data_IF_002708317680
#
_entry.id   IF_002708317680
#
_cell.length_a   1.000
_cell.length_b   1.000
_cell.length_c   1.000
_cell.angle_alpha   90.00
_cell.angle_beta   90.00
_cell.angle_gamma   90.00
#
_symmetry.space_group_name_H-M   'P 1'
#
loop_
_entity.id
_entity.type
_entity.pdbx_description
1 polymer ?
#
# COMPACT_ATOMS: atom_id res chain seq x y z
N UNK A 1 -6.94 18.14 7.85
CA UNK A 1 -7.16 17.36 6.55
C UNK A 1 -6.00 16.10 5.84
N UNK A 2 -7.07 14.85 5.62
CA UNK A 2 -6.39 13.65 5.15
C UNK A 2 -6.77 13.87 3.32
N UNK A 3 -5.62 13.57 2.66
CA UNK A 3 -5.83 13.35 1.25
C UNK A 3 -6.27 12.25 0.82
N UNK A 4 -7.71 11.83 0.28
CA UNK A 4 -7.77 10.68 -0.49
C UNK A 4 -7.03 10.31 -1.22
N UNK A 5 -7.24 9.09 -0.86
CA UNK A 5 -6.63 7.91 -2.53
C UNK A 5 -7.18 8.59 -4.13
N UNK A 6 -6.48 8.40 -4.37
CA UNK A 6 -7.00 8.81 -6.12
C UNK A 6 -5.30 9.42 -6.79
N UNK A 7 -5.94 10.27 -7.93
CA UNK A 7 -4.91 10.66 -8.90
C UNK A 7 -4.67 12.07 -8.52
N UNK A 8 -3.14 12.54 -8.53
CA UNK A 8 -3.00 13.85 -8.29
C UNK A 8 -1.60 14.46 -9.11
N UNK A 9 -2.05 15.71 -9.51
CA UNK A 9 -0.83 16.54 -9.80
C UNK A 9 -0.37 17.34 -8.35
N UNK A 10 0.99 17.19 -8.55
CA UNK A 10 1.78 17.83 -7.70
C UNK A 10 2.18 19.02 -8.05
N UNK A 11 1.85 19.99 -7.81
CA UNK A 11 1.98 21.64 -7.93
C UNK A 11 3.28 22.04 -6.73
N UNK A 12 4.15 22.34 -7.35
CA UNK A 12 5.01 23.50 -6.28
C UNK A 12 3.83 25.20 -6.18
N UNK A 13 4.36 25.25 -5.30
CA UNK A 13 3.68 26.55 -4.50
C UNK A 13 4.71 27.93 -4.90
N UNK A 14 5.95 27.74 -5.29
CA UNK A 14 6.33 29.13 -5.78
C UNK A 14 6.42 28.84 -7.38
N UNK A 15 6.85 28.02 -8.05
CA UNK A 15 7.60 27.79 -9.20
C UNK A 15 6.32 27.44 -10.16
N UNK A 16 5.25 27.36 -9.43
CA UNK A 16 3.89 26.75 -10.67
C UNK A 16 4.33 24.89 -11.04
N UNK A 17 5.74 25.06 -11.17
CA UNK A 17 6.03 23.41 -11.72
C UNK A 17 5.34 22.09 -10.81
N UNK A 18 5.21 21.25 -11.89
CA UNK A 18 4.87 19.98 -11.25
C UNK A 18 5.78 19.08 -11.02
N UNK A 19 5.61 18.00 -10.11
CA UNK A 19 6.48 16.44 -9.62
C UNK A 19 6.42 15.54 -11.25
N UNK A 20 7.49 15.85 -11.52
CA UNK A 20 7.03 14.92 -13.23
C UNK A 20 8.33 14.01 -12.84
N UNK A 21 8.57 12.59 -13.09
CA UNK A 21 9.12 11.50 -13.54
C UNK A 21 9.76 11.58 -14.71
N UNK A 22 11.33 12.01 -14.74
CA UNK A 22 11.63 12.28 -16.04
C UNK A 22 11.49 10.92 -17.07
N UNK A 23 11.47 10.94 -17.96
CA UNK A 23 11.83 10.53 -19.41
C UNK A 23 12.54 9.82 -20.22
N UNK A 24 13.58 10.52 -19.94
CA UNK A 24 14.99 10.32 -20.23
C UNK A 24 16.11 10.20 -19.44
N UNK A 25 15.47 10.01 -18.15
CA UNK A 25 16.94 9.59 -16.94
C UNK A 25 15.97 8.99 -15.58
N UNK A 26 16.31 8.43 -14.55
CA UNK A 26 15.94 8.26 -13.44
C UNK A 26 15.84 9.18 -12.31
N UNK A 27 14.98 10.10 -12.51
CA UNK A 27 15.21 11.39 -11.93
C UNK A 27 13.33 11.79 -11.32
N UNK A 28 13.29 12.12 -10.12
CA UNK A 28 12.01 13.33 -10.23
C UNK A 28 12.74 14.36 -10.26
N UNK A 29 11.96 15.44 -11.01
CA UNK A 29 12.07 16.56 -11.28
C UNK A 29 11.24 17.45 -11.17
N UNK A 30 11.39 18.98 -11.04
CA UNK A 30 10.19 20.14 -11.28
C UNK A 30 10.05 20.31 -12.68
N UNK A 31 9.14 20.27 -13.46
CA UNK A 31 8.99 20.01 -14.59
C UNK A 31 7.37 21.05 -14.87
N UNK A 32 7.55 22.13 -16.27
CA UNK A 32 6.24 22.63 -16.62
C UNK A 32 5.28 21.91 -17.28
N UNK A 33 3.98 22.17 -16.30
CA UNK A 33 2.93 21.47 -16.89
C UNK A 33 2.54 20.89 -17.99
N UNK A 34 2.52 19.68 -18.38
CA UNK A 34 1.83 19.53 -19.88
C UNK A 34 0.75 18.64 -20.09
N UNK A 35 0.71 17.77 -18.94
CA UNK A 35 -0.55 16.59 -18.61
C UNK A 35 -0.05 15.49 -18.77
N UNK A 36 1.24 14.95 -19.36
CA UNK A 36 1.72 13.55 -19.42
C UNK A 36 1.06 13.07 -18.20
N UNK A 37 1.41 11.80 -18.25
CA UNK A 37 0.85 10.42 -17.26
C UNK A 37 2.25 10.42 -15.98
N UNK A 38 3.39 10.81 -16.66
CA UNK A 38 4.70 10.89 -16.13
C UNK A 38 4.48 12.17 -15.12
N UNK A 39 3.56 13.11 -15.17
CA UNK A 39 3.12 14.19 -14.00
C UNK A 39 1.87 13.76 -13.15
N UNK A 40 1.61 12.68 -13.60
CA UNK A 40 0.31 12.48 -12.48
C UNK A 40 0.95 11.59 -11.69
N UNK A 41 0.30 11.45 -10.14
CA UNK A 41 0.79 10.23 -8.96
C UNK A 41 -0.54 9.48 -8.28
N UNK A 42 -0.26 8.42 -8.48
CA UNK A 42 -1.58 7.93 -7.32
C UNK A 42 -0.88 7.75 -6.17
N UNK A 43 -1.98 8.39 -5.60
CA UNK A 43 -1.67 8.72 -3.84
C UNK A 43 -2.70 7.52 -3.04
N UNK A 44 -1.68 6.78 -2.37
CA UNK A 44 -2.25 5.45 -1.96
C UNK A 44 -1.91 5.85 -0.36
N UNK A 45 -2.73 5.10 0.74
CA UNK A 45 -2.67 5.56 1.91
C UNK A 45 -1.66 4.11 2.27
N UNK A 46 -0.65 4.55 3.04
CA UNK A 46 0.39 3.67 3.57
C UNK A 46 0.94 3.72 4.97
N UNK A 47 0.03 2.95 5.83
CA UNK A 47 0.11 3.26 7.30
C UNK A 47 -0.71 4.86 7.46
N UNK A 48 0.37 5.21 8.72
CA UNK A 48 0.07 6.74 9.29
C UNK A 48 0.32 7.99 7.59
N UNK A 49 0.77 7.59 6.89
CA UNK A 49 1.87 8.18 5.44
C UNK A 49 0.64 7.82 4.48
N UNK A 50 1.78 8.21 3.26
CA UNK A 50 0.97 7.67 1.60
C UNK A 50 1.91 7.84 0.63
N UNK A 51 2.37 6.98 0.12
CA UNK A 51 3.05 6.77 -1.18
C UNK A 51 2.62 7.41 -2.35
N UNK A 52 3.44 7.85 -3.25
CA UNK A 52 3.20 8.32 -4.75
C UNK A 52 3.52 7.60 -5.75
N UNK A 53 2.44 6.62 -6.53
CA UNK A 53 3.01 6.12 -7.52
C UNK A 53 2.85 7.02 -9.23
N UNK A 54 3.94 6.91 -9.63
CA UNK A 54 4.19 7.28 -11.14
C UNK A 54 2.92 6.60 -11.75
N UNK A 55 1.66 7.16 -12.18
CA UNK A 55 0.63 6.73 -13.50
C UNK A 55 1.59 6.33 -14.81
N UNK A 56 2.54 6.70 -15.26
CA UNK A 56 3.48 6.46 -16.35
C UNK A 56 3.86 5.20 -16.30
N UNK A 57 4.50 5.32 -14.98
CA UNK A 57 6.00 4.38 -15.14
C UNK A 57 5.91 3.23 -14.10
N UNK A 58 4.73 3.27 -13.17
CA UNK A 58 4.35 2.32 -12.34
C UNK A 58 5.11 2.33 -10.52
N UNK A 59 6.39 3.60 -10.64
CA UNK A 59 7.53 3.44 -9.55
C UNK A 59 6.98 4.52 -8.91
N UNK A 60 7.52 4.17 -7.69
CA UNK A 60 7.60 5.20 -6.81
C UNK A 60 8.41 6.44 -6.31
N UNK A 61 7.92 7.78 -6.02
CA UNK A 61 8.40 8.69 -5.14
C UNK A 61 9.60 8.15 -4.26
N UNK A 62 11.03 7.77 -3.72
CA UNK A 62 11.77 6.94 -3.30
C UNK A 62 12.98 7.63 -2.81
N UNK A 63 12.88 7.78 -1.60
CA UNK A 63 14.85 7.97 -1.17
C UNK A 63 15.53 6.86 0.40
N UNK A 64 16.53 6.67 0.05
CA UNK A 64 17.40 6.07 1.21
C UNK A 64 18.35 7.23 1.97
N UNK A 65 17.91 8.27 1.30
CA UNK A 65 18.97 9.26 2.16
C UNK A 65 18.08 9.87 3.56
N UNK A 66 18.55 9.88 4.47
CA UNK A 66 18.42 10.47 5.81
C UNK A 66 18.97 11.71 6.44
N UNK A 67 19.48 13.06 5.19
CA UNK A 67 19.95 14.63 5.31
C UNK A 67 19.39 15.15 4.16
N UNK A 68 19.87 16.50 4.42
CA UNK A 68 19.46 17.24 3.60
C UNK A 68 20.31 17.39 2.00
N UNK A 69 20.35 17.61 1.57
CA UNK A 69 20.30 17.60 -0.07
C UNK A 69 19.74 16.30 -0.84
N UNK A 70 19.53 15.34 0.31
CA UNK A 70 19.54 14.11 -0.35
C UNK A 70 18.51 13.65 -1.57
N UNK A 71 18.90 12.94 -2.08
CA UNK A 71 18.24 12.57 -3.74
C UNK A 71 16.94 11.67 -3.09
N UNK A 72 16.11 12.19 -4.37
CA UNK A 72 14.65 11.59 -4.45
C UNK A 72 14.49 10.70 -5.73
N UNK A 73 14.42 10.07 -6.05
CA UNK A 73 14.41 9.46 -7.49
C UNK A 73 12.90 7.87 -7.54
N UNK A 74 12.83 8.02 -8.93
CA UNK A 74 11.94 6.57 -8.92
C UNK A 74 12.22 5.27 -8.77
N UNK A 75 11.89 4.47 -8.17
CA UNK A 75 11.87 2.99 -7.71
C UNK A 75 10.87 2.14 -7.65
N UNK A 76 10.77 1.06 -7.65
CA UNK A 76 9.58 -0.43 -7.14
C UNK A 76 9.86 -0.58 -5.58
N UNK A 77 10.85 0.30 -4.82
CA UNK A 77 10.42 0.16 -3.28
C UNK A 77 10.04 1.72 -2.92
N UNK A 78 9.15 1.40 -1.71
CA UNK A 78 8.47 2.30 -1.68
C UNK A 78 8.91 3.21 -0.42
N UNK A 79 9.25 4.84 -0.29
CA UNK A 79 9.14 5.76 0.99
C UNK A 79 7.56 6.15 1.27
N UNK A 80 6.98 5.68 2.52
CA UNK A 80 5.91 6.47 3.11
C UNK A 80 6.07 7.71 3.22
N UNK A 81 5.77 8.70 2.98
CA UNK A 81 5.26 10.01 3.32
C UNK A 81 4.61 10.74 4.23
N UNK A 82 4.91 11.82 5.26
CA UNK A 82 4.30 12.28 5.95
C UNK A 82 3.43 13.48 5.15
N UNK A 83 2.15 13.95 5.58
CA UNK A 83 1.93 14.98 4.91
C UNK A 83 1.75 16.02 5.84
N UNK A 84 1.81 17.15 5.93
CA UNK A 84 1.38 18.31 6.64
C UNK A 84 0.43 19.61 6.29
N UNK A 85 -0.36 19.71 6.46
CA UNK A 85 -1.06 21.11 6.02
C UNK A 85 -1.49 22.17 6.22
N UNK A 86 -0.95 23.26 5.65
CA UNK A 86 -1.02 24.83 6.35
C UNK A 86 -1.46 25.60 5.13
N UNK A 87 -2.99 26.39 5.79
CA UNK A 87 -4.00 25.97 4.62
C UNK A 87 -4.47 25.03 3.70
N UNK A 88 -4.09 26.15 2.57
CA UNK A 88 -4.10 24.95 0.87
C UNK A 88 -3.47 24.45 0.55
N UNK A 89 -2.53 24.84 1.42
CA UNK A 89 -0.56 24.06 0.54
C UNK A 89 0.06 22.88 1.57
N UNK A 90 0.83 21.77 1.16
CA UNK A 90 1.18 21.09 2.05
C UNK A 90 2.79 21.28 1.85
N UNK A 91 3.41 20.50 3.15
CA UNK A 91 4.94 19.83 3.40
C UNK A 91 4.74 18.42 3.11
N UNK A 92 5.68 17.98 2.35
CA UNK A 92 5.83 16.66 2.33
C UNK A 92 6.99 15.88 2.67
N UNK A 93 7.02 15.38 4.14
CA UNK A 93 8.00 15.01 5.19
C UNK A 93 8.73 13.45 4.97
N UNK A 94 9.90 13.71 5.11
CA UNK A 94 10.68 12.30 5.59
C UNK A 94 9.93 11.70 6.93
N UNK A 95 9.64 10.34 7.25
CA UNK A 95 9.95 10.29 8.23
C UNK A 95 10.30 10.18 9.86
N UNK A 96 10.35 10.95 10.80
CA UNK A 96 11.04 10.60 11.79
C UNK A 96 12.33 11.72 11.71
N UNK A 97 12.28 12.76 10.44
CA UNK A 97 12.99 13.48 10.44
C UNK A 97 12.19 15.23 10.31
N UNK A 98 13.16 16.22 9.96
CA UNK A 98 12.93 17.66 9.50
C UNK A 98 13.15 17.80 8.17
N UNK A 99 13.25 16.46 7.09
CA UNK A 99 13.23 16.63 5.92
C UNK A 99 12.53 16.77 5.11
N UNK A 100 11.97 17.66 4.33
CA UNK A 100 10.63 17.76 3.43
C UNK A 100 11.06 17.65 1.65
N UNK A 101 10.48 17.23 1.02
CA UNK A 101 10.41 17.33 -0.59
C UNK A 101 10.90 18.84 -0.57
N UNK A 102 11.45 19.31 -1.36
CA UNK A 102 12.01 20.58 -2.31
C UNK A 102 12.11 20.80 -3.48
N UNK A 103 12.06 22.17 -4.29
CA UNK A 103 12.74 22.00 -5.59
C UNK A 103 13.80 22.60 -5.24
N UNK A 104 15.15 22.44 -5.38
CA UNK A 104 16.35 22.76 -5.16
C UNK A 104 16.26 24.24 -4.93
N UNK A 105 16.87 25.57 -4.03
CA UNK A 105 16.52 27.06 -4.28
C UNK A 105 15.77 27.25 -5.11
N UNK A 106 14.84 26.79 -5.09
CA UNK A 106 13.10 26.90 -6.31
C UNK A 106 13.66 27.25 -7.22
N UNK A 107 14.50 26.66 -8.26
CA UNK A 107 14.32 27.05 -9.34
C UNK A 107 13.65 26.70 -10.55
N UNK A 108 13.03 27.88 -11.20
CA UNK A 108 12.28 27.68 -12.22
C UNK A 108 12.94 27.17 -13.32
N UNK A 109 14.04 26.96 -13.73
CA UNK A 109 14.71 25.96 -14.63
C UNK A 109 14.18 24.68 -14.88
N UNK A 110 13.70 24.67 -16.06
CA UNK A 110 13.24 22.96 -16.70
C UNK A 110 14.00 21.88 -16.11
N UNK A 111 13.65 21.14 -15.57
CA UNK A 111 13.95 20.22 -14.93
C UNK A 111 15.00 20.57 -13.02
N UNK A 112 14.75 21.35 -12.82
CA UNK A 112 15.16 21.97 -11.37
C UNK A 112 15.39 20.78 -10.51
N UNK A 113 15.92 20.11 -9.45
CA UNK A 113 15.98 18.71 -8.74
C UNK A 113 15.27 19.24 -7.54
N UNK A 114 14.16 17.81 -7.33
CA UNK A 114 13.32 17.49 -6.46
C UNK A 114 13.93 16.97 -5.07
N UNK A 115 14.32 16.88 -4.20
CA UNK A 115 15.20 16.42 -3.37
C UNK A 115 14.77 16.83 -1.58
N UNK A 116 15.52 16.71 -0.64
CA UNK A 116 15.71 16.36 0.52
C UNK A 116 15.63 17.81 1.05
N UNK A 117 15.60 18.50 1.95
CA UNK A 117 15.62 19.79 3.00
C UNK A 117 15.35 19.80 3.98
N UNK A 118 16.24 20.41 4.49
CA UNK A 118 15.55 21.27 5.92
C UNK A 118 14.12 21.97 5.84
N UNK A 119 13.17 21.22 6.50
CA UNK A 119 12.05 22.06 6.71
C UNK A 119 12.16 23.72 6.71
N UNK A 120 11.93 24.36 6.29
CA UNK A 120 12.30 25.95 6.43
C UNK A 120 10.54 26.80 6.55
N UNK A 121 10.11 26.22 5.65
CA UNK A 121 8.63 26.57 5.65
C UNK A 121 8.38 27.38 4.19
N UNK A 122 9.59 27.49 3.45
CA UNK A 122 9.38 28.30 2.19
C UNK A 122 8.54 27.71 1.30
N UNK A 123 8.07 28.49 0.41
CA UNK A 123 6.88 28.38 -0.57
C UNK A 123 7.55 27.49 -1.58
N UNK A 124 9.11 26.99 -1.90
CA UNK A 124 9.31 25.87 -2.87
C UNK A 124 9.73 24.78 -2.18
N UNK A 125 8.90 24.47 -0.97
CA UNK A 125 9.08 23.56 -0.02
C UNK A 125 7.61 23.09 0.28
N UNK A 126 6.90 23.75 -0.49
CA UNK A 126 4.75 23.97 -0.10
C UNK A 126 4.33 23.06 -1.28
N UNK A 127 3.35 22.61 -1.28
CA UNK A 127 2.71 21.49 -2.21
C UNK A 127 1.11 22.22 -2.30
N UNK A 128 0.64 22.41 -3.34
CA UNK A 128 -0.83 21.79 -3.94
C UNK A 128 -0.81 20.47 -4.78
N UNK A 129 -1.59 20.05 -3.73
CA UNK A 129 -2.59 18.65 -4.42
C UNK A 129 -3.80 19.51 -5.65
N UNK A 130 -3.80 18.80 -7.04
CA UNK A 130 -4.99 18.93 -7.83
C UNK A 130 -5.37 17.39 -7.90
N UNK A 131 -6.73 17.28 -7.33
CA UNK A 131 -6.98 15.78 -7.68
C UNK A 131 -7.55 15.77 -9.15
N UNK A 132 -6.74 14.92 -9.77
CA UNK A 132 -7.27 14.56 -11.21
C UNK A 132 -8.51 13.60 -11.50
N UNK A 133 -8.30 12.41 -10.63
CA UNK A 133 -9.59 11.63 -10.41
C UNK A 133 -9.12 10.55 -9.23
N UNK A 134 -10.57 9.75 -8.85
CA UNK A 134 -10.54 9.09 -7.94
C UNK A 134 -10.02 7.69 -8.35
N UNK A 135 -10.24 7.07 -9.47
CA UNK A 135 -9.37 6.17 -10.05
C UNK A 135 -7.96 5.87 -9.90
N UNK A 136 -7.87 4.25 -10.14
CA UNK A 136 -6.81 3.93 -10.44
C UNK A 136 -6.09 4.53 -11.52
N UNK A 137 -4.32 4.43 -11.65
CA UNK A 137 -3.62 4.72 -12.77
C UNK A 137 -3.87 4.07 -14.38
N UNK A 138 -4.45 3.00 -13.96
CA UNK A 138 -4.64 2.12 -15.46
C UNK A 138 -5.70 2.87 -16.08
N UNK A 139 -6.46 3.42 -15.62
CA UNK A 139 -7.55 4.62 -16.22
C UNK A 139 -6.99 5.36 -17.02
N UNK A 140 -5.61 6.20 -17.09
CA UNK A 140 -5.27 7.39 -17.28
C UNK A 140 -4.05 6.99 -18.57
N UNK A 141 -3.48 5.85 -18.97
CA UNK A 141 -2.76 5.60 -20.33
C UNK A 141 -3.50 5.97 -21.49
N UNK A 142 -4.38 6.18 -21.57
CA UNK A 142 -5.32 6.20 -22.82
C UNK A 142 -5.67 7.77 -23.59
N UNK A 143 -5.21 8.27 -24.70
CA UNK A 143 -5.25 9.39 -25.32
C UNK A 143 -6.59 9.77 -25.50
N UNK A 144 -7.30 11.08 -25.64
CA UNK A 144 -8.26 11.80 -25.81
C UNK A 144 -9.52 11.48 -26.91
N UNK A 145 -9.77 10.08 -27.00
CA UNK A 145 -11.11 9.52 -28.05
C UNK A 145 -12.14 10.39 -28.01
N UNK A 146 -12.73 10.88 -28.93
CA UNK A 146 -14.31 11.34 -29.32
C UNK A 146 -15.41 10.21 -28.89
N UNK A 147 -16.16 10.58 -28.79
CA UNK A 147 -18.02 10.23 -28.86
C UNK A 147 -17.89 8.80 -27.64
N UNK A 148 -18.68 9.12 -26.49
CA UNK A 148 -19.04 8.02 -25.71
C UNK A 148 -19.97 6.81 -25.92
N UNK A 149 -18.63 5.81 -26.42
CA UNK A 149 -19.08 4.75 -25.96
C UNK A 149 -18.45 4.09 -24.69
N UNK A 150 -19.39 3.46 -24.14
CA UNK A 150 -19.62 3.08 -22.63
C UNK A 150 -18.22 2.07 -23.06
N UNK A 151 -17.09 2.22 -22.97
CA UNK A 151 -16.12 0.80 -23.21
C UNK A 151 -16.21 0.80 -21.26
N UNK A 152 -16.74 -0.40 -21.01
CA UNK A 152 -16.60 -1.16 -19.85
C UNK A 152 -15.36 -1.78 -19.57
N UNK A 153 -14.38 -0.85 -18.68
CA UNK A 153 -13.45 -1.46 -18.25
C UNK A 153 -13.34 -2.97 -17.90
N UNK A 154 -12.10 -3.46 -18.53
CA UNK A 154 -11.84 -4.91 -17.50
C UNK A 154 -12.33 -5.02 -16.72
N UNK A 155 -13.57 -6.15 -15.64
CA UNK A 155 -13.50 -6.20 -14.08
C UNK A 155 -12.20 -6.19 -13.42
N UNK A 156 -11.79 -5.84 -12.63
CA UNK A 156 -11.05 -5.93 -12.37
C UNK A 156 -10.46 -7.52 -11.88
N UNK A 157 -9.94 -8.32 -12.17
CA UNK A 157 -9.61 -9.70 -11.90
C UNK A 157 -9.05 -9.86 -10.70
N UNK A 158 -9.65 -10.54 -10.14
CA UNK A 158 -8.81 -11.06 -9.02
C UNK A 158 -8.44 -12.27 -9.02
N UNK A 159 -7.29 -12.69 -8.48
CA UNK A 159 -6.65 -13.97 -8.09
C UNK A 159 -7.37 -15.07 -7.97
N UNK A 160 -8.11 -14.67 -6.90
CA UNK A 160 -9.26 -15.33 -5.79
C UNK A 160 -10.53 -14.25 -5.31
N UNK A 161 -11.59 -14.95 -6.63
CA UNK A 161 -12.41 -14.41 -6.68
C UNK A 161 -13.20 -13.77 -4.68
N UNK A 162 -13.71 -12.72 -4.77
CA UNK A 162 -14.56 -12.27 -3.51
C UNK A 162 -15.17 -13.64 -3.00
N UNK A 163 -15.32 -14.08 -1.61
CA UNK A 163 -16.10 -15.08 -1.18
C UNK A 163 -15.60 -14.80 0.07
N UNK A 164 -16.59 -16.18 1.12
CA UNK A 164 -15.87 -16.94 2.25
C UNK A 164 -15.03 -18.18 2.27
N UNK A 165 -14.28 -18.14 2.88
CA UNK A 165 -12.93 -18.80 2.41
C UNK A 165 -12.61 -19.48 4.33
N UNK A 166 -11.81 -20.93 3.87
CA UNK A 166 -10.92 -21.35 4.51
C UNK A 166 -9.40 -21.17 4.33
N UNK A 167 -8.74 -20.61 4.92
CA UNK A 167 -7.11 -20.09 4.73
C UNK A 167 -6.86 -21.94 5.19
N UNK A 168 -6.42 -22.45 4.20
CA UNK A 168 -5.78 -23.56 4.84
C UNK A 168 -4.41 -23.73 4.44
N UNK A 169 -3.57 -23.81 5.58
CA UNK A 169 -1.71 -23.94 5.14
C UNK A 169 -1.61 -24.92 4.37
N UNK A 170 -0.79 -24.40 3.10
CA UNK A 170 -0.29 -25.87 2.48
C UNK A 170 0.49 -27.26 3.09
N UNK A 171 1.42 -26.79 4.36
CA UNK A 171 1.97 -27.75 4.98
C UNK A 171 1.12 -28.80 5.48
N UNK A 172 0.40 -28.07 6.50
CA UNK A 172 0.44 -28.88 7.52
C UNK A 172 -1.31 -28.95 7.66
N UNK A 173 -2.04 -28.52 6.92
CA UNK A 173 -3.59 -28.42 6.41
C UNK A 173 -4.22 -28.16 7.48
N UNK A 174 -4.04 -26.87 8.31
CA UNK A 174 -4.54 -26.39 9.43
C UNK A 174 -5.10 -25.14 8.79
N UNK A 175 -6.49 -24.85 10.03
CA UNK A 175 -6.55 -23.55 8.99
C UNK A 175 -6.65 -22.17 10.21
N UNK A 176 -6.63 -20.99 9.59
CA UNK A 176 -6.48 -19.88 9.87
C UNK A 176 -7.41 -19.56 10.86
N UNK A 177 -7.64 -19.32 11.83
CA UNK A 177 -8.42 -19.67 13.09
C UNK A 177 -8.64 -18.40 14.04
N UNK A 178 -9.74 -17.76 14.12
CA UNK A 178 -10.17 -16.43 15.48
C UNK A 178 -10.19 -17.89 16.87
N UNK A 179 -9.36 -17.77 17.69
CA UNK A 179 -9.24 -19.05 18.72
C UNK A 179 -10.23 -18.49 19.39
N UNK A 180 -11.40 -19.71 20.14
CA UNK A 180 -12.17 -19.72 21.07
C UNK A 180 -13.57 -18.55 20.66
N UNK A 181 -13.56 -18.02 19.12
CA UNK A 181 -14.42 -17.37 18.49
C UNK A 181 -14.98 -15.85 18.96
N UNK A 182 -13.78 -15.05 20.08
CA UNK A 182 -14.13 -13.76 20.23
C UNK A 182 -13.70 -12.61 19.87
N UNK A 183 -14.83 -11.84 20.23
CA UNK A 183 -15.18 -10.54 19.77
C UNK A 183 -13.88 -9.58 19.99
N UNK A 184 -13.01 -9.77 20.95
CA UNK A 184 -12.49 -8.89 21.61
C UNK A 184 -11.67 -8.11 20.42
N UNK A 185 -11.38 -6.90 20.61
CA UNK A 185 -9.64 -6.56 19.64
C UNK A 185 -8.40 -7.17 20.36
N UNK A 186 -7.72 -7.74 19.54
CA UNK A 186 -6.49 -8.57 20.20
C UNK A 186 -6.55 -9.54 20.33
N UNK A 187 -7.98 -10.41 20.06
CA UNK A 187 -8.52 -11.93 20.22
C UNK A 187 -7.76 -12.74 19.39
N UNK A 188 -6.91 -13.50 20.14
CA UNK A 188 -5.87 -14.45 19.54
C UNK A 188 -6.05 -15.16 17.74
N UNK A 189 -5.69 -15.17 16.96
CA UNK A 189 -5.69 -15.66 15.44
C UNK A 189 -4.33 -16.74 15.34
N UNK A 190 -4.75 -18.08 15.37
CA UNK A 190 -3.64 -19.28 15.06
C UNK A 190 -4.03 -20.56 14.44
N UNK A 191 -3.35 -21.31 14.59
CA UNK A 191 -3.30 -22.06 13.34
C UNK A 191 -3.85 -23.83 14.22
N UNK A 192 -5.20 -23.85 13.48
CA UNK A 192 -6.40 -24.99 14.24
C UNK A 192 -6.58 -25.78 13.20
N UNK A 193 -6.72 -27.46 13.87
CA UNK A 193 -7.32 -28.29 13.34
C UNK A 193 -9.12 -27.94 12.79
N UNK A 194 -9.43 -28.39 11.39
CA UNK A 194 -10.60 -27.93 10.95
C UNK A 194 -11.96 -28.45 12.00
N UNK A 195 -12.53 -27.71 12.12
CA UNK A 195 -14.08 -27.97 12.90
C UNK A 195 -14.93 -27.23 12.30
N UNK A 196 -15.21 -26.64 11.18
CA UNK A 196 -16.14 -26.61 9.96
C UNK A 196 -17.10 -25.17 10.67
N UNK A 197 -16.02 -24.54 11.60
CA UNK A 197 -16.98 -23.65 12.92
C UNK A 197 -16.77 -21.74 12.24
N UNK A 198 -17.96 -21.10 12.44
CA UNK A 198 -17.62 -19.44 12.00
C UNK A 198 -16.72 -19.16 11.80
N UNK A 199 -16.25 -19.18 13.18
CA UNK A 199 -14.68 -18.70 13.74
C UNK A 199 -13.21 -19.13 12.82
N UNK A 200 -13.33 -20.32 12.04
CA UNK A 200 -12.38 -20.26 10.54
C UNK A 200 -12.64 -19.97 9.84
N UNK A 201 -13.91 -19.39 9.40
CA UNK A 201 -14.46 -18.69 7.87
C UNK A 201 -13.97 -17.21 7.94
N UNK A 202 -13.26 -16.81 6.89
CA UNK A 202 -13.24 -15.54 6.23
C UNK A 202 -13.69 -14.95 5.08
N UNK A 203 -14.28 -13.86 5.06
CA UNK A 203 -14.67 -13.09 3.98
C UNK A 203 -13.39 -12.48 3.75
N UNK A 204 -13.24 -13.04 1.91
CA UNK A 204 -12.28 -11.81 1.07
C UNK A 204 -13.36 -10.62 0.57
N UNK A 205 -12.75 -9.74 0.87
CA UNK A 205 -13.91 -8.38 0.66
C UNK A 205 -12.55 -7.63 -0.12
N UNK A 206 -13.12 -6.99 -1.30
CA UNK A 206 -11.54 -6.38 -2.40
C UNK A 206 -12.15 -4.80 -1.29
N UNK A 207 -11.24 -4.15 -1.03
CA UNK A 207 -11.37 -2.72 -0.62
C UNK A 207 -11.33 -1.64 -1.66
N UNK A 208 -11.20 -1.24 -2.79
CA UNK A 208 -11.83 -0.60 -3.86
C UNK A 208 -9.81 -0.35 -4.22
N UNK A 209 -8.98 -0.63 -3.69
CA UNK A 209 -8.06 0.41 -3.70
C UNK A 209 -7.19 -1.14 -4.40
N UNK A 210 -7.14 -1.45 -6.03
CA UNK A 210 -6.58 -2.28 -6.59
C UNK A 210 -6.89 -3.76 -6.47
N UNK A 211 -5.76 -4.69 -6.40
CA UNK A 211 -6.63 -6.05 -5.99
C UNK A 211 -6.09 -5.91 -3.85
N UNK A 212 -6.40 -5.01 -3.58
CA UNK A 212 -6.11 -5.57 -2.14
C UNK A 212 -7.33 -6.10 -1.81
N UNK A 213 -7.09 -7.05 -0.64
CA UNK A 213 -8.42 -7.89 0.05
C UNK A 213 -8.52 -6.96 1.76
N UNK A 214 -9.42 -7.48 2.21
CA UNK A 214 -9.55 -7.42 3.61
C UNK A 214 -9.98 -9.00 3.97
N UNK A 215 -9.80 -9.71 5.32
CA UNK A 215 -10.37 -10.88 5.65
C UNK A 215 -11.00 -10.67 6.70
N UNK A 216 -12.09 -11.14 6.76
CA UNK A 216 -13.11 -10.23 7.82
C UNK A 216 -13.65 -12.24 7.90
N UNK A 217 -13.64 -12.26 9.91
CA UNK A 217 -13.86 -13.39 10.28
C UNK A 217 -15.58 -13.21 10.15
N UNK A 218 -15.82 -14.38 9.89
CA UNK A 218 -17.91 -14.60 9.84
C UNK A 218 -18.77 -14.70 10.91
N UNK A 219 -17.50 -14.99 12.01
CA UNK A 219 -18.00 -15.04 13.23
C UNK A 219 -18.35 -13.99 14.12
N UNK A 220 -17.64 -12.96 14.32
CA UNK A 220 -17.23 -12.07 14.62
C UNK A 220 -17.05 -10.82 14.42
N UNK A 221 -16.90 -10.54 13.26
CA UNK A 221 -16.84 -9.51 11.80
C UNK A 221 -15.78 -8.76 12.29
N UNK A 222 -14.58 -9.15 12.78
CA UNK A 222 -13.65 -8.68 13.35
C UNK A 222 -12.67 -8.82 11.76
N UNK A 223 -11.84 -8.07 11.95
CA UNK A 223 -10.56 -8.53 10.60
C UNK A 223 -9.05 -8.75 11.20
N UNK A 224 -8.60 -9.62 10.39
CA UNK A 224 -7.19 -10.53 10.41
C UNK A 224 -6.60 -9.54 10.30
N UNK A 225 -5.54 -9.03 11.17
CA UNK A 225 -4.70 -7.57 11.10
C UNK A 225 -3.91 -7.76 12.23
N UNK A 226 -2.89 -7.05 12.45
CA UNK A 226 -1.42 -6.92 12.43
C UNK A 226 -0.84 -5.26 13.45
N UNK A 227 -0.12 -5.46 14.46
CA UNK A 227 0.76 -4.29 14.46
C UNK A 227 1.65 -3.86 14.01
N UNK A 228 1.92 -3.30 13.58
CA UNK A 228 3.06 -2.97 13.01
C UNK A 228 4.23 -2.18 14.04
N UNK A 229 4.68 -2.66 14.86
CA UNK A 229 5.90 -2.24 15.69
C UNK A 229 7.60 -2.10 14.85
N UNK A 230 8.28 -1.55 15.20
CA UNK A 230 9.45 -1.51 14.45
C UNK A 230 11.09 -2.03 14.59
N UNK A 231 10.55 -2.94 15.95
CA UNK A 231 11.65 -3.65 16.71
C UNK A 231 11.56 -5.46 16.75
N UNK A 232 10.78 -5.77 16.20
CA UNK A 232 10.52 -7.30 16.32
C UNK A 232 10.16 -7.85 14.81
N UNK A 233 11.05 -8.95 14.57
CA UNK A 233 11.09 -9.83 13.28
C UNK A 233 9.88 -10.45 12.72
N UNK A 234 8.61 -10.35 13.82
CA UNK A 234 7.63 -11.10 13.68
C UNK A 234 6.69 -10.22 14.24
N UNK A 235 5.55 -10.40 13.35
CA UNK A 235 4.25 -9.69 13.88
C UNK A 235 3.24 -10.67 14.05
N UNK A 236 2.93 -10.70 15.80
CA UNK A 236 1.85 -10.98 15.99
C UNK A 236 0.42 -10.78 15.21
N UNK A 237 -0.34 -11.67 14.61
CA UNK A 237 -1.60 -11.28 14.05
C UNK A 237 -2.73 -11.80 14.69
N UNK A 238 -3.93 -11.08 15.34
CA UNK A 238 -5.07 -10.60 16.13
C UNK A 238 -5.69 -10.26 14.98
N UNK A 239 -7.09 -10.40 16.11
CA UNK A 239 -8.85 -9.56 15.76
C UNK A 239 -8.50 -8.27 15.71
N UNK A 240 -8.90 -7.38 14.92
CA UNK A 240 -8.97 -5.72 15.11
C UNK A 240 -10.90 -5.36 14.87
N UNK A 241 -11.17 -4.46 15.20
CA UNK A 241 -12.37 -3.80 14.34
C UNK A 241 -11.84 -2.79 13.54
N UNK A 242 -11.07 -2.37 13.60
CA UNK A 242 -10.16 -1.75 12.03
C UNK A 242 -9.39 -3.01 10.92
N UNK A 243 -10.10 -2.52 9.58
CA UNK A 243 -9.51 -3.30 8.60
C UNK A 243 -8.12 -2.96 8.50
N UNK A 244 -7.34 -4.29 7.74
CA UNK A 244 -6.06 -4.54 7.39
C UNK A 244 -6.28 -4.92 5.76
N UNK A 245 -5.34 -4.08 4.86
CA UNK A 245 -5.26 -4.59 3.61
C UNK A 245 -4.50 -5.54 3.08
N UNK A 246 -4.32 -6.61 2.55
CA UNK A 246 -3.94 -7.57 2.23
C UNK A 246 -3.85 -7.86 0.63
N UNK A 247 -2.49 -8.14 0.04
CA UNK A 247 -2.35 -8.41 -1.38
C UNK A 247 -2.13 -10.16 -1.65
N UNK A 248 -2.96 -10.46 -2.45
CA UNK A 248 -2.82 -11.97 -2.76
C UNK A 248 -2.04 -12.26 -3.66
N UNK A 249 -0.82 -12.77 -3.27
CA UNK A 249 -0.01 -13.50 -4.95
C UNK A 249 -0.15 -14.71 -5.20
N UNK A 250 0.05 -15.47 -6.11
CA UNK A 250 0.28 -17.18 -6.24
C UNK A 250 1.71 -17.32 -6.06
N UNK A 251 1.81 -18.96 -5.03
CA UNK A 251 2.31 -19.03 -4.91
C UNK A 251 2.64 -20.05 -5.97
N UNK A 252 3.91 -21.33 -6.11
CA UNK A 252 4.16 -22.04 -6.72
C UNK A 252 3.21 -23.58 -6.50
N UNK A 253 2.88 -23.17 -4.70
CA UNK A 253 1.44 -24.34 -4.40
C UNK A 253 0.70 -23.30 -3.57
N UNK A 254 -0.58 -23.04 -3.99
CA UNK A 254 -1.32 -22.28 -3.20
C UNK A 254 -1.28 -20.51 -3.61
N UNK A 255 -1.14 -19.66 -2.25
CA UNK A 255 -0.94 -18.90 -2.63
C UNK A 255 -0.62 -17.63 -1.08
N UNK A 256 0.58 -16.69 -1.19
CA UNK A 256 0.97 -15.81 -0.52
C UNK A 256 -0.40 -14.96 0.12
N UNK A 257 0.05 -14.59 1.34
CA UNK A 257 -1.41 -13.38 2.28
C UNK A 257 -0.08 -12.36 2.42
N UNK A 258 -0.01 -11.42 1.97
CA UNK A 258 0.59 -10.26 2.54
C UNK A 258 0.16 -8.99 2.68
N UNK A 259 0.65 -8.45 3.81
CA UNK A 259 0.30 -7.34 4.12
C UNK A 259 0.20 -6.16 2.67
N UNK A 260 -0.21 -5.21 2.36
CA UNK A 260 -0.45 -4.17 1.46
C UNK A 260 0.80 -3.24 1.30
N UNK A 261 0.99 -2.69 2.77
CA UNK A 261 2.24 -1.70 3.14
C UNK A 261 3.08 -2.10 3.60
N UNK A 262 3.40 -3.85 3.99
CA UNK A 262 5.06 -4.34 3.61
C UNK A 262 4.42 -5.48 3.06
N UNK A 263 5.42 -5.40 1.66
CA UNK A 263 4.94 -6.36 0.81
C UNK A 263 6.42 -7.70 0.49
N UNK A 264 7.04 -7.52 1.29
CA UNK A 264 8.07 -7.95 1.98
C UNK A 264 7.53 -9.02 2.90
N UNK A 265 6.32 -9.22 3.62
CA UNK A 265 6.21 -10.20 4.24
C UNK A 265 5.11 -11.27 4.02
N UNK A 266 4.52 -11.87 4.48
CA UNK A 266 3.53 -12.76 4.65
C UNK A 266 3.05 -13.45 5.79
N UNK A 267 1.67 -13.88 6.08
CA UNK A 267 0.91 -14.95 6.79
C UNK A 267 1.87 -16.10 6.78
N UNK A 268 2.15 -16.55 7.94
CA UNK A 268 3.21 -17.63 8.54
C UNK A 268 3.15 -18.39 9.45
N UNK A 269 2.25 -19.70 9.20
CA UNK A 269 1.93 -20.57 10.14
C UNK A 269 3.49 -20.76 11.13
N UNK A 270 3.73 -20.75 11.96
CA UNK A 270 4.85 -21.03 13.05
C UNK A 270 5.28 -22.41 12.65
N UNK A 271 6.67 -22.82 12.21
CA UNK A 271 7.07 -24.38 11.83
C UNK A 271 5.88 -24.96 11.19
N UNK A 272 5.40 -24.43 10.49
CA UNK A 272 4.10 -25.13 9.65
C UNK A 272 3.61 -26.33 10.14
N UNK A 273 3.25 -26.43 11.94
CA UNK A 273 2.86 -26.89 12.57
C UNK A 273 1.36 -26.63 12.06
N UNK A 274 1.16 -29.01 12.83
CA UNK A 274 -0.01 -29.23 12.57
C UNK A 274 -1.28 -28.78 13.92
N UNK A 275 0.06 -29.06 15.11
CA UNK A 275 -0.63 -28.86 16.36
C UNK A 275 -1.58 -27.01 16.66
N UNK A 276 -2.77 -27.69 17.66
CA UNK A 276 -3.51 -26.90 17.58
C UNK A 276 -3.24 -25.46 18.31
N UNK A 277 -3.29 -24.40 18.37
CA UNK A 277 -2.99 -22.91 18.66
C UNK A 277 -1.75 -22.41 18.11
N UNK A 278 -1.02 -23.23 17.39
CA UNK A 278 -0.15 -22.72 16.38
C UNK A 278 -0.19 -21.04 16.03
N UNK A 279 1.17 -20.40 16.36
CA UNK A 279 1.20 -19.25 16.48
C UNK A 279 1.35 -18.80 14.85
N UNK A 280 0.08 -17.66 14.72
CA UNK A 280 0.00 -17.30 13.27
C UNK A 280 0.70 -16.04 13.47
N UNK A 281 1.74 -15.46 12.11
CA UNK A 281 2.64 -14.19 12.12
C UNK A 281 2.62 -13.72 11.07
N UNK A 282 3.39 -12.69 10.79
CA UNK A 282 3.83 -11.92 9.75
C UNK A 282 5.70 -12.22 10.08
N UNK A 283 6.01 -12.50 8.78
CA UNK A 283 7.66 -13.05 8.92
C UNK A 283 7.65 -12.58 7.72
N UNK A 284 9.32 -12.38 7.03
CA UNK A 284 9.73 -11.73 5.64
C UNK A 284 9.28 -13.16 4.79
N UNK A 285 8.73 -12.64 3.77
CA UNK A 285 8.80 -13.76 2.82
C UNK A 285 9.53 -14.85 1.94
N UNK A 286 10.09 -15.59 2.47
CA UNK A 286 11.06 -16.46 2.33
C UNK A 286 10.41 -17.58 1.36
N UNK A 287 9.10 -17.04 0.61
CA UNK A 287 8.72 -18.16 -0.31
C UNK A 287 8.34 -20.00 0.31
N UNK A 288 8.69 -20.18 1.59
CA UNK A 288 8.51 -21.51 2.25
C UNK A 288 6.98 -22.09 2.54
N UNK A 289 7.19 -23.23 2.36
CA UNK A 289 5.82 -23.94 2.40
C UNK A 289 4.93 -23.76 3.72
N UNK A 290 5.54 -22.90 4.63
CA UNK A 290 4.27 -22.87 5.44
C UNK A 290 3.85 -21.27 5.70
N UNK A 291 4.26 -20.40 4.44
CA UNK A 291 3.78 -18.99 4.20
C UNK A 291 2.65 -18.95 3.27
N UNK A 292 2.49 -20.67 2.66
CA UNK A 292 1.57 -20.91 1.46
C UNK A 292 0.07 -21.17 1.97
N UNK A 293 -0.97 -20.98 1.52
CA UNK A 293 -2.13 -20.70 1.89
C UNK A 293 -2.96 -21.60 0.82
N UNK A 294 -4.18 -22.38 0.78
CA UNK A 294 -5.53 -22.71 0.11
C UNK A 294 -6.09 -22.04 0.55
N UNK A 295 -7.18 -21.15 -0.37
CA UNK A 295 -8.04 -20.98 -0.19
C UNK A 295 -9.65 -21.61 -0.85
N UNK A 296 -9.97 -22.46 0.57
CA UNK A 296 -10.96 -23.34 -0.02
C UNK A 296 -12.59 -22.42 0.33
N UNK A 297 -13.06 -22.59 -0.72
CA UNK A 297 -14.83 -22.43 -0.69
C UNK A 297 -15.21 -22.57 0.65
N UNK A 298 -15.78 -22.07 1.41
CA UNK A 298 -16.62 -22.30 2.90
C UNK A 298 -18.00 -22.63 2.60
#
# INVERSE_FOLDING_TARGET
>A
MTISPGVYRIRNAKTNTVVDQSGSANKIIAWKQHGGANQQWFFQLSGDGVVFRSVEYGQYVYTTSMHSGGRIFPSNNLTTWNLSQDGNEWAISLPGTNYVIEIEGGSEASGASIRLSDNLGLKHQRWAFEKISDGQPQQLKQPPQQSFQQIQQPPISFLISPGIYFLRSVMSGSLVTLYGGSADEGAEISGCSDSSGNHQKWQLQPTGHGQNMTLRNVHTNTYLWFRSQSFVPSFPVNSSYKPQEYVITAANNGFYVSPAQRPGYALSLLHGSSENRTEISLWHNDQQENQKWHFDRA
#
